data_IF_325168379601
#
_entry.id   IF_325168379601
#
_cell.length_a   1.000
_cell.length_b   1.000
_cell.length_c   1.000
_cell.angle_alpha   90.00
_cell.angle_beta   90.00
_cell.angle_gamma   90.00
#
_symmetry.space_group_name_H-M   'P 1'
#
loop_
_entity.id
_entity.type
_entity.pdbx_description
1 polymer ?
#
# COMPACT_ATOMS: atom_id res chain seq x y z
N UNK A 1 4.23 26.74 -7.02
CA UNK A 1 3.14 25.81 -6.74
C UNK A 1 2.46 25.57 -7.61
N UNK A 2 1.51 26.05 -8.19
CA UNK A 2 0.94 26.02 -9.46
C UNK A 2 1.41 24.76 -10.65
N UNK A 3 2.65 25.24 -10.65
CA UNK A 3 3.55 24.26 -11.59
C UNK A 3 3.42 22.79 -11.31
N UNK A 4 3.29 22.47 -9.74
CA UNK A 4 3.82 20.93 -8.79
C UNK A 4 2.38 20.50 -8.69
N UNK A 5 1.32 21.44 -9.16
CA UNK A 5 -0.13 20.90 -9.00
C UNK A 5 -0.61 20.47 -10.44
N UNK A 6 0.10 20.92 -11.51
CA UNK A 6 -0.03 20.57 -12.46
C UNK A 6 0.30 19.32 -12.92
N UNK A 7 1.55 18.84 -12.55
CA UNK A 7 2.58 17.71 -12.72
C UNK A 7 1.80 16.63 -11.70
N UNK A 8 1.37 16.65 -10.87
CA UNK A 8 0.47 15.67 -9.86
C UNK A 8 -0.58 15.52 -11.04
N UNK A 9 -1.45 16.23 -11.52
CA UNK A 9 -2.74 16.39 -12.21
C UNK A 9 -2.56 15.59 -13.57
N UNK A 10 -1.17 15.75 -14.32
CA UNK A 10 -1.01 14.63 -15.06
C UNK A 10 -0.40 12.94 -14.64
N UNK A 11 0.49 13.02 -13.50
CA UNK A 11 0.51 11.94 -12.64
C UNK A 11 -0.74 11.06 -12.53
N UNK A 12 -1.70 11.39 -12.31
CA UNK A 12 -3.08 10.97 -11.92
C UNK A 12 -3.90 10.74 -13.19
N UNK A 13 -3.62 10.98 -14.22
CA UNK A 13 -4.33 11.21 -15.42
C UNK A 13 -3.38 10.06 -16.01
N UNK A 14 -2.46 9.73 -16.02
CA UNK A 14 -1.22 8.52 -16.49
C UNK A 14 -2.08 7.52 -15.90
N UNK A 15 -1.38 7.82 -14.50
CA UNK A 15 -2.57 6.09 -13.86
C UNK A 15 -3.98 5.71 -14.59
N UNK A 16 -4.57 6.91 -15.10
CA UNK A 16 -6.43 6.05 -15.42
C UNK A 16 -5.69 6.13 -16.87
N UNK A 17 -4.88 6.65 -17.16
CA UNK A 17 -4.84 5.81 -18.84
C UNK A 17 -4.11 4.93 -18.78
N UNK A 18 -3.48 4.18 -17.43
CA UNK A 18 -3.21 3.26 -17.99
C UNK A 18 -3.58 1.62 -16.92
N UNK A 19 -4.99 2.38 -16.37
CA UNK A 19 -5.84 1.54 -16.05
C UNK A 19 -6.83 1.26 -17.40
N UNK A 20 -6.72 2.34 -18.11
CA UNK A 20 -7.78 1.94 -18.98
C UNK A 20 -7.10 0.92 -20.66
N UNK A 21 -4.99 1.31 -20.60
CA UNK A 21 -4.93 0.69 -21.02
C UNK A 21 -4.62 -0.84 -21.14
N UNK A 22 -4.43 -1.26 -19.56
CA UNK A 22 -4.68 -2.65 -18.94
C UNK A 22 -5.94 -3.11 -19.27
N UNK A 23 -6.71 -2.90 -18.64
CA UNK A 23 -8.12 -3.01 -19.18
C UNK A 23 -9.00 -3.44 -20.51
N UNK A 24 -8.67 -2.48 -21.69
CA UNK A 24 -7.53 -3.11 -22.98
C UNK A 24 -7.38 -4.04 -23.74
N UNK A 25 -6.58 -4.63 -22.54
CA UNK A 25 -5.50 -5.69 -23.01
C UNK A 25 -5.88 -6.90 -22.35
N UNK A 26 -6.54 -6.60 -21.32
CA UNK A 26 -6.50 -7.66 -20.27
C UNK A 26 -7.56 -8.66 -21.36
N UNK A 27 -7.08 -9.96 -21.18
CA UNK A 27 -8.23 -11.43 -21.60
C UNK A 27 -10.07 -11.08 -21.12
N UNK A 28 -10.68 -12.09 -22.16
CA UNK A 28 -12.00 -12.22 -21.62
C UNK A 28 -12.77 -12.72 -20.18
N UNK A 29 -11.82 -13.03 -19.48
CA UNK A 29 -11.67 -13.92 -18.28
C UNK A 29 -11.33 -12.61 -17.08
N UNK A 30 -10.76 -11.74 -17.44
CA UNK A 30 -10.01 -10.76 -16.24
C UNK A 30 -11.08 -9.35 -16.05
N UNK A 31 -11.20 -8.96 -15.12
CA UNK A 31 -11.84 -7.79 -14.93
C UNK A 31 -11.57 -6.65 -15.42
N UNK A 32 -12.37 -6.38 -16.40
CA UNK A 32 -12.24 -4.85 -16.88
C UNK A 32 -13.03 -3.81 -16.38
N UNK A 33 -12.88 -2.52 -16.82
CA UNK A 33 -13.24 -1.05 -16.09
C UNK A 33 -15.10 -1.40 -16.71
N UNK A 34 -15.78 -1.29 -15.87
CA UNK A 34 -17.23 -1.63 -15.94
C UNK A 34 -18.13 -0.37 -15.22
N UNK A 35 -18.85 -0.04 -15.24
CA UNK A 35 -20.07 1.32 -15.02
C UNK A 35 -18.92 2.44 -14.66
N UNK A 36 -19.38 3.23 -13.45
CA UNK A 36 -18.86 4.29 -12.74
C UNK A 36 -18.53 4.41 -11.84
N UNK A 37 -18.79 3.40 -10.62
CA UNK A 37 -18.53 3.03 -9.82
C UNK A 37 -17.15 3.61 -9.27
N UNK A 38 -15.92 2.79 -10.18
CA UNK A 38 -14.57 3.13 -9.88
C UNK A 38 -14.16 4.39 -9.88
N UNK A 39 -14.84 5.14 -10.71
CA UNK A 39 -14.80 6.54 -11.31
C UNK A 39 -14.81 7.53 -9.72
N UNK A 40 -15.37 7.26 -9.01
CA UNK A 40 -15.12 8.04 -7.61
C UNK A 40 -14.70 7.47 -6.75
N UNK A 41 -14.54 6.58 -6.52
CA UNK A 41 -13.19 5.89 -5.72
C UNK A 41 -11.84 6.89 -6.75
N UNK A 42 -11.45 6.54 -7.57
CA UNK A 42 -10.45 7.14 -7.87
C UNK A 42 -10.43 8.65 -7.72
N UNK A 43 -11.56 9.66 -7.72
CA UNK A 43 -11.65 11.06 -7.75
C UNK A 43 -11.37 11.09 -6.44
N UNK A 44 -11.94 10.72 -5.37
CA UNK A 44 -11.73 10.37 -3.60
C UNK A 44 -10.24 9.89 -3.40
N UNK A 45 -9.52 9.33 -4.03
CA UNK A 45 -8.57 8.87 -4.12
C UNK A 45 -7.50 10.36 -4.35
N UNK A 46 -7.63 11.05 -5.53
CA UNK A 46 -7.18 11.69 -5.72
C UNK A 46 -7.51 13.35 -5.26
N UNK A 47 -8.53 13.35 -5.04
CA UNK A 47 -8.81 14.52 -3.76
C UNK A 47 -7.99 14.55 -2.61
N UNK A 48 -8.16 13.18 -2.06
CA UNK A 48 -6.97 12.48 -0.37
C UNK A 48 -5.33 13.29 -0.65
N UNK A 49 -4.89 13.00 -2.43
CA UNK A 49 -4.00 13.29 -2.43
C UNK A 49 -3.50 14.77 -2.90
N UNK A 50 -4.20 15.57 -3.06
CA UNK A 50 -4.19 17.13 -3.52
C UNK A 50 -4.66 17.87 -1.90
N UNK A 51 -5.39 17.10 -0.39
CA UNK A 51 -5.48 17.65 0.87
C UNK A 51 -3.93 17.44 1.32
N UNK A 52 -3.53 16.15 1.05
CA UNK A 52 -2.20 16.21 1.42
C UNK A 52 -1.15 17.09 0.91
N UNK A 53 -1.60 16.98 -0.22
CA UNK A 53 -0.17 17.59 -1.36
C UNK A 53 -0.77 19.26 -0.62
N UNK A 54 -1.42 19.93 -0.73
CA UNK A 54 -1.86 21.35 -0.76
C UNK A 54 -1.31 21.76 1.34
N UNK A 55 -1.92 20.58 1.96
CA UNK A 55 -1.21 20.77 3.44
C UNK A 55 -0.05 21.04 3.56
N UNK A 56 0.85 20.22 2.53
CA UNK A 56 2.65 20.23 2.70
C UNK A 56 3.32 20.28 1.31
N UNK A 57 2.95 21.58 0.81
CA UNK A 57 3.23 21.66 -0.99
C UNK A 57 4.06 22.55 -0.97
N UNK A 58 4.76 23.56 0.19
CA UNK A 58 5.96 24.17 0.23
C UNK A 58 7.23 23.23 0.30
N UNK A 59 7.12 21.37 0.55
CA UNK A 59 8.27 20.74 1.01
C UNK A 59 8.87 20.22 -0.71
N UNK A 60 9.95 20.22 -1.05
CA UNK A 60 10.70 20.06 -2.25
C UNK A 60 10.46 18.25 -2.75
N UNK A 61 9.78 17.54 -1.63
CA UNK A 61 9.66 16.06 -1.67
C UNK A 61 8.27 15.93 -2.86
N UNK A 62 7.45 16.71 -3.00
CA UNK A 62 6.49 17.18 -4.23
C UNK A 62 6.92 17.10 -5.87
N UNK A 63 8.42 17.96 -5.79
CA UNK A 63 8.84 17.78 -7.23
C UNK A 63 8.85 16.33 -7.77
N UNK A 64 8.78 16.37 -9.23
CA UNK A 64 8.98 15.33 -9.90
C UNK A 64 9.80 15.40 -10.64
N UNK A 65 11.23 15.20 -10.69
CA UNK A 65 12.08 15.18 -11.81
C UNK A 65 12.77 14.99 -12.42
N UNK A 66 13.77 14.18 -13.40
CA UNK A 66 13.83 13.12 -13.79
C UNK A 66 14.37 11.97 -12.98
N UNK A 67 14.93 11.99 -11.93
CA UNK A 67 15.47 11.04 -10.85
C UNK A 67 14.12 10.16 -10.64
N UNK A 68 13.19 11.28 -9.97
CA UNK A 68 12.01 11.05 -9.11
C UNK A 68 11.14 9.72 -10.17
N UNK A 69 10.91 10.27 -11.65
CA UNK A 69 10.20 9.21 -12.65
C UNK A 69 10.99 8.06 -13.23
N UNK A 70 12.72 8.27 -13.28
CA UNK A 70 13.21 6.90 -12.59
C UNK A 70 12.95 5.90 -11.64
N UNK A 71 12.93 6.28 -10.54
CA UNK A 71 12.73 5.68 -9.06
C UNK A 71 11.21 5.54 -9.75
N UNK A 72 10.13 5.86 -9.82
CA UNK A 72 9.18 5.83 -10.42
C UNK A 72 8.62 4.05 -10.98
N UNK A 73 9.39 4.26 -12.45
CA UNK A 73 9.41 3.57 -12.99
C UNK A 73 9.81 2.32 -12.95
N UNK A 74 11.39 2.18 -11.82
CA UNK A 74 11.97 1.08 -11.04
C UNK A 74 10.80 0.48 -10.22
N UNK A 75 9.94 1.24 -9.52
CA UNK A 75 9.34 1.22 -7.84
C UNK A 75 8.18 0.04 -8.66
N UNK A 76 7.59 0.47 -9.64
CA UNK A 76 6.55 0.14 -10.60
C UNK A 76 6.89 -1.36 -11.27
N UNK A 77 8.16 -1.28 -11.58
CA UNK A 77 8.28 -2.66 -12.36
C UNK A 77 8.41 -3.81 -11.61
N UNK A 78 9.34 -3.05 -10.28
CA UNK A 78 9.34 -4.56 -8.69
C UNK A 78 8.69 -4.50 -8.54
N UNK A 79 7.66 -3.63 -7.97
CA UNK A 79 6.26 -4.17 -7.49
C UNK A 79 5.24 -5.14 -8.66
N UNK A 80 5.27 -4.43 -9.79
CA UNK A 80 4.55 -5.46 -10.99
C UNK A 80 4.57 -6.80 -11.24
N UNK A 81 6.13 -6.93 -11.14
CA UNK A 81 6.76 -8.40 -11.68
C UNK A 81 6.75 -9.42 -10.64
N UNK A 82 7.23 -8.56 -9.39
CA UNK A 82 6.92 -9.18 -7.81
C UNK A 82 5.87 -9.97 -7.24
N UNK A 83 4.75 -8.69 -8.06
CA UNK A 83 3.10 -9.09 -7.48
C UNK A 83 2.83 -10.04 -8.07
N UNK A 84 2.95 -10.11 -9.51
CA UNK A 84 3.30 -11.46 -10.61
C UNK A 84 3.49 -12.58 -10.55
N UNK A 85 4.50 -12.11 -10.25
CA UNK A 85 5.22 -13.98 -9.69
C UNK A 85 4.52 -14.70 -7.86
N UNK A 86 4.20 -13.54 -7.26
CA UNK A 86 3.40 -14.24 -6.08
C UNK A 86 2.34 -14.76 -5.62
N UNK A 87 1.24 -13.73 -6.65
CA UNK A 87 0.01 -13.62 -7.37
C UNK A 87 -0.24 -14.92 -7.91
N UNK A 88 0.68 -15.40 -8.78
CA UNK A 88 0.90 -16.50 -9.62
C UNK A 88 1.24 -18.06 -9.39
N UNK A 89 2.42 -17.92 -8.43
CA UNK A 89 2.89 -18.94 -8.31
C UNK A 89 3.05 -19.37 -6.37
N UNK A 90 2.62 -18.46 -5.41
CA UNK A 90 2.66 -18.86 -4.05
C UNK A 90 1.48 -18.38 -3.31
N UNK A 91 0.62 -19.54 -2.85
CA UNK A 91 -0.30 -19.31 -1.76
C UNK A 91 -1.33 -17.89 -1.93
N UNK A 92 -2.36 -18.15 -2.62
CA UNK A 92 -3.68 -17.26 -2.32
C UNK A 92 -3.91 -17.39 -0.96
N UNK A 93 -4.01 -16.46 -0.09
CA UNK A 93 -4.57 -16.73 1.30
C UNK A 93 -5.86 -16.73 1.38
N UNK A 94 -6.53 -18.39 2.01
CA UNK A 94 -8.28 -18.18 2.66
C UNK A 94 -8.36 -16.63 2.77
N UNK A 95 -8.98 -16.27 1.98
CA UNK A 95 -9.17 -15.06 2.05
C UNK A 95 -10.60 -14.86 1.53
N UNK A 96 -11.70 -13.90 1.38
CA UNK A 96 -12.61 -13.39 0.73
C UNK A 96 -12.45 -13.12 -0.75
N UNK A 97 -11.50 -12.61 -0.81
CA UNK A 97 -10.95 -11.69 -2.71
C UNK A 97 -9.55 -12.22 -2.90
N UNK A 98 -9.51 -12.44 -4.00
CA UNK A 98 -7.90 -12.71 -4.79
C UNK A 98 -6.68 -11.79 -3.72
N UNK A 99 -6.71 -12.60 -2.79
CA UNK A 99 -5.68 -11.66 -1.94
C UNK A 99 -4.48 -12.74 -2.06
N UNK A 100 -3.40 -12.74 -2.29
CA UNK A 100 -1.96 -13.38 -1.94
C UNK A 100 -1.02 -12.88 -1.11
N UNK A 101 -0.41 -13.81 -0.24
CA UNK A 101 0.76 -13.11 0.81
C UNK A 101 1.79 -12.33 -0.54
N UNK A 102 1.28 -10.83 -0.34
CA UNK A 102 2.75 -10.19 -1.43
C UNK A 102 3.29 -9.87 -0.59
N UNK A 103 4.67 -10.45 -0.73
CA UNK A 103 5.68 -9.82 -0.08
C UNK A 103 6.26 -8.19 -0.99
N UNK A 104 5.72 -8.14 -1.75
CA UNK A 104 5.84 -7.21 -3.12
C UNK A 104 5.56 -6.02 -2.07
N UNK A 105 4.35 -5.75 -1.17
CA UNK A 105 4.32 -4.65 -0.72
C UNK A 105 5.17 -3.74 -0.19
N UNK A 106 6.57 -4.34 0.54
CA UNK A 106 8.00 -3.31 0.59
C UNK A 106 8.36 -2.44 -0.61
N UNK A 107 8.14 -3.06 -1.87
CA UNK A 107 8.08 -1.76 -2.90
C UNK A 107 7.39 -0.54 -2.77
N UNK A 108 6.60 -0.25 -2.83
CA UNK A 108 5.57 0.64 -2.15
C UNK A 108 5.98 1.51 -1.40
N UNK A 109 5.95 0.65 -0.17
CA UNK A 109 6.69 1.20 0.96
C UNK A 109 7.89 1.85 1.14
N UNK A 110 9.04 0.94 1.19
CA UNK A 110 10.58 1.50 0.17
C UNK A 110 10.30 2.79 -0.39
N UNK A 111 10.09 2.55 -1.83
CA UNK A 111 9.95 3.74 -2.95
C UNK A 111 9.39 4.83 -2.11
N UNK A 112 8.23 4.72 -1.57
CA UNK A 112 7.70 5.78 -0.63
C UNK A 112 9.06 6.72 0.54
N UNK A 113 9.12 5.78 1.31
CA UNK A 113 9.73 6.23 2.01
C UNK A 113 11.40 6.36 2.24
N UNK A 114 11.66 6.27 1.11
CA UNK A 114 13.38 6.50 0.61
C UNK A 114 13.22 8.09 -0.14
N UNK A 115 12.37 7.86 -1.21
CA UNK A 115 11.77 8.74 -2.49
C UNK A 115 11.26 9.78 -2.37
N UNK A 116 9.99 8.95 -1.27
CA UNK A 116 9.01 10.67 -1.32
C UNK A 116 7.64 9.98 -1.31
N UNK A 117 6.34 10.77 -1.11
CA UNK A 117 5.23 10.32 -1.19
C UNK A 117 4.89 10.24 -2.87
N UNK A 118 5.39 11.14 -3.55
CA UNK A 118 4.99 10.77 -5.16
C UNK A 118 5.51 9.36 -6.26
N UNK A 119 6.46 9.48 -5.59
CA UNK A 119 7.57 8.26 -5.99
C UNK A 119 6.47 7.33 -5.49
N UNK A 120 6.39 7.00 -3.98
CA UNK A 120 5.84 5.90 -3.64
C UNK A 120 4.05 5.39 -4.24
N UNK A 121 3.79 6.71 -4.36
CA UNK A 121 2.21 6.66 -4.87
C UNK A 121 1.98 6.12 -6.34
N UNK A 122 2.93 6.54 -7.13
CA UNK A 122 3.32 5.86 -8.58
C UNK A 122 3.80 4.32 -8.65
N UNK A 123 4.31 4.01 -7.76
CA UNK A 123 5.04 2.94 -7.74
C UNK A 123 4.16 1.87 -6.79
N UNK A 124 3.08 2.26 -6.06
CA UNK A 124 1.88 1.89 -5.42
C UNK A 124 1.17 1.03 -6.72
N UNK A 125 0.40 2.02 -6.85
CA UNK A 125 -0.41 2.28 -8.31
C UNK A 125 -0.28 1.83 -9.09
N UNK A 126 0.80 2.17 -9.85
CA UNK A 126 1.00 1.48 -11.48
C UNK A 126 2.18 0.00 -11.58
N UNK A 127 2.22 -0.37 -10.22
CA UNK A 127 2.59 -1.72 -9.81
C UNK A 127 1.98 -2.52 -9.34
N UNK A 128 1.03 -1.96 -9.05
CA UNK A 128 -0.62 -2.91 -8.41
C UNK A 128 -1.00 -3.45 -10.19
N UNK A 129 -1.53 -2.36 -10.92
CA UNK A 129 -1.91 -2.20 -12.58
C UNK A 129 -1.05 -3.15 -12.78
N UNK A 130 0.09 -2.88 -12.96
CA UNK A 130 0.73 -4.14 -13.84
C UNK A 130 0.71 -5.71 -13.18
N UNK A 131 1.19 -5.97 -11.84
CA UNK A 131 1.20 -6.73 -10.93
C UNK A 131 -0.70 -7.98 -11.64
N UNK A 132 -1.49 -7.26 -11.33
CA UNK A 132 -3.04 -7.95 -11.46
C UNK A 132 -3.24 -7.99 -13.03
N UNK A 133 -2.84 -7.27 -13.98
CA UNK A 133 -2.82 -7.02 -15.46
C UNK A 133 -1.64 -8.47 -15.65
N UNK A 134 -0.26 -8.88 -15.16
CA UNK A 134 -0.02 -9.37 -15.82
C UNK A 134 -0.16 -10.90 -15.36
N UNK A 135 -0.86 -10.64 -14.07
CA UNK A 135 -1.59 -12.26 -13.64
C UNK A 135 -3.02 -12.03 -14.11
N UNK A 136 -3.46 -11.80 -15.30
CA UNK A 136 -4.50 -12.44 -15.68
C UNK A 136 -5.98 -11.60 -15.19
N UNK A 137 -5.72 -10.84 -13.65
CA UNK A 137 -6.71 -10.06 -12.99
C UNK A 137 -7.15 -9.58 -13.72
N UNK A 138 -6.69 -8.65 -14.25
CA UNK A 138 -7.61 -7.32 -14.71
C UNK A 138 -7.23 -6.14 -13.92
N UNK A 139 -8.32 -5.21 -13.64
CA UNK A 139 -7.89 -3.89 -13.31
C UNK A 139 -9.08 -3.50 -12.11
N UNK A 140 -8.63 -3.14 -11.37
CA UNK A 140 -9.03 -2.78 -9.85
C UNK A 140 -8.84 -1.38 -9.34
N UNK A 141 -9.83 -0.53 -9.99
CA UNK A 141 -9.16 1.02 -9.47
C UNK A 141 -9.31 1.38 -8.24
N UNK A 142 -9.74 1.16 -7.55
CA UNK A 142 -9.79 1.50 -5.88
C UNK A 142 -9.19 0.50 -5.53
N UNK A 143 -8.67 -0.53 -5.61
CA UNK A 143 -7.18 -1.50 -4.91
C UNK A 143 -5.84 -0.82 -5.58
N UNK A 144 -6.05 -0.19 -7.28
CA UNK A 144 -5.05 0.60 -7.52
C UNK A 144 -4.37 1.86 -6.81
N UNK A 145 -5.76 2.57 -6.70
CA UNK A 145 -5.34 3.46 -5.54
C UNK A 145 -5.48 3.25 -4.42
N UNK A 146 -6.23 2.54 -3.62
CA UNK A 146 -5.38 2.25 -2.31
C UNK A 146 -3.72 1.50 -2.18
N UNK A 147 -3.05 1.07 -2.99
CA UNK A 147 -1.56 0.61 -3.00
C UNK A 147 -1.14 1.69 -3.37
N UNK A 148 -1.22 2.76 -4.22
CA UNK A 148 -0.90 4.18 -4.29
C UNK A 148 -1.15 5.22 -2.96
N UNK A 149 -1.61 4.73 -2.33
CA UNK A 149 -2.02 5.55 -1.06
C UNK A 149 -1.01 4.64 -0.04
N UNK A 150 -1.13 3.73 0.20
CA UNK A 150 0.31 3.23 0.62
C UNK A 150 1.17 3.44 0.48
N UNK A 151 2.12 3.50 -0.61
CA UNK A 151 2.86 4.07 -1.04
C UNK A 151 3.29 5.42 -0.62
N UNK A 152 1.82 6.43 -0.88
CA UNK A 152 2.47 8.06 -0.31
C UNK A 152 2.22 8.29 1.11
N UNK A 153 1.21 7.11 1.72
CA UNK A 153 1.33 7.70 3.38
C UNK A 153 3.06 6.78 3.82
N UNK A 154 3.59 5.81 3.14
CA UNK A 154 4.80 5.72 4.33
C UNK A 154 6.27 6.62 3.39
N UNK A 155 5.57 7.54 2.47
CA UNK A 155 6.62 8.52 2.13
C UNK A 155 6.40 10.04 2.90
N UNK A 156 5.07 10.10 3.45
CA UNK A 156 5.05 11.24 4.41
C UNK A 156 6.13 11.50 5.33
N UNK A 157 7.00 10.68 5.85
CA UNK A 157 7.93 10.79 6.85
C UNK A 157 9.28 11.82 6.17
N UNK A 158 9.64 11.41 4.93
CA UNK A 158 10.48 12.66 4.06
C UNK A 158 10.08 14.38 4.16
N UNK A 159 8.48 13.99 4.65
CA UNK A 159 8.00 15.85 4.20
C UNK A 159 7.96 16.03 5.85
N UNK A 160 7.00 14.90 7.00
CA UNK A 160 6.86 15.32 7.97
C UNK A 160 8.14 15.27 9.18
N UNK A 161 9.02 14.64 8.94
CA UNK A 161 9.97 14.43 10.02
C UNK A 161 9.85 12.87 10.12
N UNK A 162 10.86 11.92 10.30
CA UNK A 162 10.96 10.21 10.54
C UNK A 162 10.61 10.01 11.92
N UNK A 163 11.05 10.85 12.97
CA UNK A 163 10.44 10.80 14.66
C UNK A 163 9.42 11.16 14.73
N UNK A 164 8.15 12.11 13.59
CA UNK A 164 7.48 12.17 13.78
C UNK A 164 6.08 11.57 14.35
N UNK A 165 5.29 11.99 15.30
CA UNK A 165 3.70 11.11 15.65
C UNK A 165 4.24 9.44 16.01
N UNK A 166 5.21 8.88 16.02
CA UNK A 166 5.61 7.41 16.32
C UNK A 166 5.14 6.43 17.21
N UNK A 167 5.26 7.61 18.45
CA UNK A 167 4.01 6.96 20.04
C UNK A 167 2.55 6.56 19.53
N UNK A 168 2.31 7.85 18.93
CA UNK A 168 0.47 8.59 18.68
C UNK A 168 -0.05 7.13 17.50
N UNK A 169 0.94 7.01 16.17
CA UNK A 169 1.12 5.81 15.24
C UNK A 169 1.32 4.44 15.30
N UNK A 170 1.91 4.27 16.62
CA UNK A 170 2.08 2.90 17.48
C UNK A 170 1.42 2.38 17.97
N UNK A 171 0.22 3.34 18.90
CA UNK A 171 -0.85 3.14 19.48
C UNK A 171 -2.28 3.07 18.43
N UNK A 172 -2.12 3.60 17.73
CA UNK A 172 -2.86 3.64 16.84
C UNK A 172 -3.03 2.19 15.77
N UNK A 173 -1.65 2.14 15.60
CA UNK A 173 -1.54 0.47 15.16
C UNK A 173 -1.88 -0.90 16.03
N UNK A 174 -1.65 -0.68 16.77
CA UNK A 174 -2.15 -1.46 18.04
C UNK A 174 -3.83 -1.77 18.39
N UNK A 175 -3.92 -0.15 18.89
CA UNK A 175 -5.68 -0.35 18.81
C UNK A 175 -6.36 -1.18 17.81
N UNK A 176 -6.08 -0.80 16.30
CA UNK A 176 -6.25 -1.19 15.01
C UNK A 176 -6.32 -2.78 14.92
N UNK A 177 -5.01 -3.32 15.14
CA UNK A 177 -4.86 -4.56 15.14
C UNK A 177 -5.65 -5.37 16.29
N UNK A 178 -5.94 -4.85 17.65
CA UNK A 178 -6.55 -5.58 18.74
C UNK A 178 -8.22 -5.68 18.49
N UNK A 179 -8.78 -4.16 17.69
CA UNK A 179 -10.00 -4.04 17.56
C UNK A 179 -10.51 -5.36 16.26
N UNK A 180 -9.50 -4.95 15.23
CA UNK A 180 -10.08 -6.08 14.23
C UNK A 180 -10.05 -7.31 14.45
N UNK A 181 -8.92 -8.19 15.36
CA UNK A 181 -8.69 -9.37 15.97
C UNK A 181 -10.01 -9.67 17.04
N UNK A 182 -10.33 -8.63 17.68
CA UNK A 182 -11.57 -8.80 18.44
C UNK A 182 -13.02 -8.95 17.74
N UNK A 183 -13.12 -8.44 16.31
CA UNK A 183 -14.25 -8.27 15.80
C UNK A 183 -13.93 -9.73 14.78
N UNK A 184 -12.82 -10.34 15.06
CA UNK A 184 -12.98 -11.54 13.68
C UNK A 184 -13.51 -12.34 14.42
N UNK A 185 -13.23 -12.56 15.74
CA UNK A 185 -13.55 -13.41 16.75
C UNK A 185 -14.89 -13.58 17.00
N UNK A 186 -15.35 -12.89 16.71
CA UNK A 186 -17.20 -12.83 17.16
C UNK A 186 -18.37 -12.88 16.06
N UNK A 187 -17.76 -12.39 15.19
CA UNK A 187 -17.89 -12.42 13.41
C UNK A 187 -18.08 -13.59 13.05
N UNK A 188 -19.05 -14.31 12.58
CA UNK A 188 -19.21 -15.24 11.66
C UNK A 188 -18.95 -14.60 9.89
N UNK A 189 -18.05 -14.92 9.02
CA UNK A 189 -17.84 -14.13 7.93
C UNK A 189 -18.01 -15.59 6.69
N UNK A 190 -18.84 -15.49 5.81
CA UNK A 190 -18.34 -16.63 4.98
C UNK A 190 -18.15 -15.62 3.30
N UNK A 191 -17.37 -16.63 2.80
CA UNK A 191 -16.69 -15.84 1.64
C UNK A 191 -17.56 -15.94 0.33
N UNK A 192 -17.88 -14.56 -0.42
CA UNK A 192 -18.65 -14.71 -1.39
C UNK A 192 -18.06 -15.45 -2.64
N UNK A 193 -16.51 -15.71 -2.57
CA UNK A 193 -16.29 -16.17 -3.94
C UNK A 193 -15.10 -17.81 -3.45
N UNK A 194 -15.19 -17.76 -2.40
CA UNK A 194 -14.58 -19.45 -1.92
C UNK A 194 -15.42 -20.07 -0.94
N UNK A 195 -16.21 -19.68 -0.78
CA UNK A 195 -17.64 -19.93 0.63
C UNK A 195 -16.72 -20.69 1.49
N UNK A 196 -17.27 -20.85 2.41
CA UNK A 196 -17.13 -21.23 4.22
C UNK A 196 -16.02 -19.93 5.12
N UNK A 197 -16.22 -20.31 6.55
CA UNK A 197 -16.12 -19.30 7.12
C UNK A 197 -14.42 -18.90 7.14
N UNK A 198 -14.15 -17.25 7.45
CA UNK A 198 -12.45 -17.11 8.04
C UNK A 198 -12.05 -18.00 8.64
N UNK A 199 -10.46 -18.48 7.94
CA UNK A 199 -10.03 -19.25 8.72
C UNK A 199 -9.54 -18.77 10.11
N UNK A 200 -9.32 -19.88 10.81
CA UNK A 200 -9.14 -19.21 12.65
C UNK A 200 -7.61 -18.54 12.34
N UNK A 201 -6.73 -18.71 11.99
CA UNK A 201 -5.28 -17.98 11.49
C UNK A 201 -5.61 -16.14 11.05
N UNK A 202 -6.41 -16.34 10.20
CA UNK A 202 -6.83 -14.76 9.85
C UNK A 202 -7.70 -14.04 10.93
N UNK A 203 -8.32 -14.61 11.98
CA UNK A 203 -8.93 -14.05 13.19
C UNK A 203 -7.31 -12.98 13.90
N UNK A 204 -6.25 -13.67 14.09
CA UNK A 204 -5.40 -13.65 15.09
C UNK A 204 -4.43 -12.43 14.08
N UNK A 205 -4.12 -12.67 12.86
CA UNK A 205 -3.36 -12.13 12.32
C UNK A 205 -3.07 -10.19 12.89
N UNK A 206 -4.22 -9.48 12.20
CA UNK A 206 -4.41 -8.33 12.42
C UNK A 206 -3.82 -7.85 14.02
N UNK A 207 -3.91 -9.10 14.81
CA UNK A 207 -3.17 -8.84 16.63
C UNK A 207 -1.55 -9.08 16.11
N UNK A 208 -1.56 -9.84 15.61
CA UNK A 208 0.21 -10.59 15.21
C UNK A 208 1.18 -9.60 14.50
N UNK A 209 0.02 -8.74 13.53
CA UNK A 209 1.27 -8.11 13.02
C UNK A 209 1.02 -6.94 13.72
N UNK A 210 0.11 -6.07 14.23
CA UNK A 210 0.26 -5.11 15.19
C UNK A 210 1.02 -5.27 16.52
N UNK A 211 1.17 -6.64 16.86
CA UNK A 211 2.28 -6.36 17.74
C UNK A 211 3.49 -7.03 17.36
N UNK A 212 3.84 -7.69 16.37
CA UNK A 212 5.28 -7.52 15.86
C UNK A 212 5.73 -5.84 15.20
N UNK A 213 4.36 -5.09 14.80
CA UNK A 213 4.92 -4.04 14.19
C UNK A 213 5.67 -3.33 16.61
N UNK A 214 4.93 -2.96 16.74
CA UNK A 214 4.84 -2.56 18.23
C UNK A 214 6.45 -3.00 19.04
N UNK A 215 6.77 -4.65 18.80
CA UNK A 215 7.86 -5.15 19.17
C UNK A 215 9.41 -4.53 18.46
N UNK A 216 8.80 -4.41 16.92
CA UNK A 216 10.09 -4.02 15.98
C UNK A 216 10.17 -2.86 16.11
N UNK A 217 9.49 -1.84 16.35
CA UNK A 217 9.12 -0.66 16.59
C UNK A 217 10.46 -0.25 18.13
N UNK A 218 9.81 -1.16 18.78
CA UNK A 218 10.52 -0.49 20.42
C UNK A 218 12.21 -1.34 19.70
N UNK A 219 12.29 -2.74 19.71
CA UNK A 219 14.13 -3.15 19.38
C UNK A 219 14.97 -2.15 18.65
N UNK A 220 14.25 -2.13 17.57
CA UNK A 220 15.09 -0.81 16.69
C UNK A 220 14.87 0.20 17.30
N UNK A 221 14.45 0.79 18.55
CA UNK A 221 14.36 2.45 18.66
C UNK A 221 15.51 3.35 18.75
N UNK A 222 16.56 2.51 19.09
CA UNK A 222 18.01 2.90 18.45
C UNK A 222 18.29 3.32 16.93
N UNK A 223 17.46 2.88 16.06
CA UNK A 223 17.86 3.61 14.45
C UNK A 223 16.45 3.86 14.50
N UNK A 224 15.83 5.37 14.16
CA UNK A 224 14.74 6.18 14.06
C UNK A 224 14.33 6.03 12.64
N UNK A 225 15.26 6.03 11.37
CA UNK A 225 14.85 5.28 10.18
C UNK A 225 14.05 4.13 10.11
N UNK A 226 14.59 3.12 11.03
CA UNK A 226 14.11 1.84 10.58
C UNK A 226 13.22 1.37 11.79
N UNK A 227 13.53 2.04 12.86
CA UNK A 227 11.61 2.08 13.71
C UNK A 227 10.10 3.27 13.31
N UNK A 228 10.60 4.22 12.27
CA UNK A 228 10.15 4.72 11.47
C UNK A 228 9.14 4.07 9.99
N UNK A 229 10.03 3.85 9.34
CA UNK A 229 9.60 2.52 8.47
C UNK A 229 9.03 1.52 8.59
N UNK A 230 8.78 0.90 9.90
CA UNK A 230 8.00 0.26 10.36
C UNK A 230 6.60 0.53 10.80
N UNK A 231 6.48 1.70 11.53
CA UNK A 231 5.54 1.82 11.96
C UNK A 231 4.29 2.85 10.98
N UNK A 232 5.29 3.52 10.05
CA UNK A 232 4.38 4.23 8.89
C UNK A 232 4.13 3.43 7.72
N UNK A 233 5.26 2.18 7.46
CA UNK A 233 4.56 1.00 6.77
C UNK A 233 3.44 0.49 7.12
N UNK A 234 3.16 0.24 8.60
CA UNK A 234 1.79 -0.53 9.24
C UNK A 234 0.56 0.76 8.92
N UNK A 235 1.04 2.06 9.44
CA UNK A 235 -0.29 2.89 9.25
C UNK A 235 -0.89 3.39 7.52
N UNK A 236 0.62 2.94 6.47
CA UNK A 236 0.08 2.98 4.98
C UNK A 236 -0.56 1.55 4.73
N UNK A 237 -0.74 0.47 5.12
CA UNK A 237 -1.10 -0.70 4.22
C UNK A 237 -2.55 -0.47 5.59
N UNK A 238 -2.65 0.08 6.49
CA UNK A 238 -4.09 0.08 7.37
C UNK A 238 -4.79 1.22 6.26
N UNK A 239 -4.18 2.38 5.89
CA UNK A 239 -4.88 3.50 4.84
C UNK A 239 -5.05 3.26 3.68
N UNK A 240 -4.33 2.20 2.89
CA UNK A 240 -4.21 2.44 1.97
C UNK A 240 -5.34 0.76 1.46
N UNK A 241 -4.90 0.36 1.94
CA UNK A 241 -5.53 -0.87 1.93
C UNK A 241 -7.10 -1.01 2.89
N UNK A 242 -7.60 0.00 3.51
CA UNK A 242 -8.50 0.27 4.27
C UNK A 242 -9.02 1.04 3.35
N UNK A 243 -8.69 2.41 2.45
CA UNK A 243 -9.17 3.01 1.34
C UNK A 243 -10.20 1.77 0.69
N UNK A 244 -9.38 0.99 -0.16
CA UNK A 244 -9.55 0.05 -1.17
C UNK A 244 -10.95 -0.96 -0.71
N UNK A 245 -10.64 -1.47 0.44
CA UNK A 245 -11.69 -2.57 1.12
C UNK A 245 -13.32 -1.74 1.46
N UNK A 246 -12.96 -0.25 1.93
CA UNK A 246 -13.86 0.58 2.21
C UNK A 246 -14.65 0.60 0.62
N UNK A 247 -14.06 1.03 -0.34
CA UNK A 247 -14.88 1.14 -1.88
C UNK A 247 -15.98 -0.26 -1.73
N UNK A 248 -15.25 -1.36 -1.68
CA UNK A 248 -16.16 -2.32 -1.96
C UNK A 248 -17.42 -2.55 -1.70
N UNK A 249 -17.39 -2.09 -0.36
CA UNK A 249 -18.96 -1.69 -0.04
C UNK A 249 -19.81 -0.82 -1.09
N UNK A 250 -19.30 0.26 -1.94
CA UNK A 250 -19.95 0.28 -2.63
C UNK A 250 -20.22 -0.24 -3.55
N UNK A 251 -18.76 -0.54 -4.47
CA UNK A 251 -18.45 -0.97 -6.19
C UNK A 251 -19.08 -2.46 -5.48
N UNK A 252 -18.96 -3.23 -5.23
CA UNK A 252 -19.71 -4.81 -5.00
C UNK A 252 -20.69 -4.74 -4.29
N UNK A 253 -20.88 -4.06 -3.27
CA UNK A 253 -21.96 -4.29 -2.05
C UNK A 253 -21.69 -5.20 -1.09
N UNK A 254 -20.66 -5.51 -0.60
CA UNK A 254 -20.28 -6.11 0.66
C UNK A 254 -20.92 -5.76 1.50
N UNK A 255 -21.17 -6.25 3.07
CA UNK A 255 -21.43 -5.81 4.20
C UNK A 255 -20.05 -5.39 4.61
N UNK A 256 -20.30 -4.45 5.64
CA UNK A 256 -19.33 -3.76 6.03
C UNK A 256 -18.25 -4.96 6.68
N UNK A 257 -18.69 -5.74 7.37
CA UNK A 257 -17.58 -7.04 7.81
C UNK A 257 -17.20 -8.02 6.57
N UNK A 258 -17.66 -8.17 5.80
CA UNK A 258 -16.98 -9.22 4.60
C UNK A 258 -15.98 -7.98 4.41
N UNK A 259 -16.27 -6.67 3.71
CA UNK A 259 -15.25 -5.80 3.49
C UNK A 259 -13.61 -6.01 3.94
N UNK A 260 -14.56 -5.41 5.67
CA UNK A 260 -13.46 -5.21 6.06
C UNK A 260 -12.37 -6.68 7.18
N UNK A 261 -13.08 -7.61 7.51
CA UNK A 261 -13.00 -8.54 7.92
C UNK A 261 -12.62 -9.54 6.90
N UNK A 262 -13.14 -9.50 5.60
CA UNK A 262 -12.84 -10.84 4.20
C UNK A 262 -11.84 -10.08 3.87
N UNK A 263 -11.59 -9.15 3.58
CA UNK A 263 -10.88 -8.36 2.48
C UNK A 263 -9.98 -7.79 2.92
N UNK A 264 -9.75 -6.64 3.71
CA UNK A 264 -9.33 -5.71 4.52
C UNK A 264 -8.07 -6.76 5.54
N UNK A 265 -8.75 -7.63 6.14
CA UNK A 265 -7.59 -8.13 7.22
C UNK A 265 -7.10 -9.17 6.30
N UNK A 266 -7.22 -10.26 5.61
CA UNK A 266 -6.29 -11.04 4.69
C UNK A 266 -5.29 -10.32 3.66
N UNK A 267 -5.76 -8.86 3.74
CA UNK A 267 -4.23 -8.10 3.03
C UNK A 267 -3.90 -7.30 3.56
N UNK A 268 -4.75 -6.20 4.62
CA UNK A 268 -3.28 -5.53 5.09
C UNK A 268 -2.95 -6.59 6.32
N UNK A 269 -3.15 -7.52 6.25
CA UNK A 269 -2.68 -7.97 8.21
C UNK A 269 -1.30 -9.10 7.11
N UNK A 270 -1.23 -9.84 6.23
CA UNK A 270 -0.17 -10.32 5.84
C UNK A 270 0.83 -9.06 5.30
N UNK A 271 0.44 -7.84 4.54
CA UNK A 271 1.30 -6.71 4.00
C UNK A 271 2.02 -6.06 4.90
N UNK A 272 1.36 -6.07 6.31
CA UNK A 272 2.23 -5.38 7.73
C UNK A 272 2.75 -6.19 8.15
N UNK A 273 2.92 -7.46 8.27
CA UNK A 273 4.31 -8.51 8.40
C UNK A 273 5.45 -8.11 7.25
N UNK A 274 5.11 -8.08 6.44
CA UNK A 274 6.09 -8.31 5.08
C UNK A 274 6.40 -6.83 4.97
N UNK A 275 6.55 -6.13 5.20
CA UNK A 275 6.89 -4.48 5.65
C UNK A 275 7.25 -4.39 6.44
N UNK A 276 6.77 -5.03 7.72
CA UNK A 276 7.50 -4.73 8.86
C UNK A 276 8.76 -5.62 9.01
N UNK A 277 8.75 -6.67 8.30
CA UNK A 277 10.00 -7.14 8.56
C UNK A 277 11.25 -6.92 7.40
N UNK A 278 10.61 -7.08 6.05
CA UNK A 278 11.46 -6.51 4.67
C UNK A 278 11.76 -5.81 4.52
N UNK A 279 10.73 -4.37 4.86
CA UNK A 279 11.47 -3.01 4.55
C UNK A 279 12.26 -1.99 4.78
N UNK A 280 12.69 -2.80 6.40
CA UNK A 280 13.77 -2.16 7.12
C UNK A 280 15.43 -2.73 6.72
N UNK A 281 15.06 -4.00 6.30
CA UNK A 281 16.32 -4.59 5.54
C UNK A 281 16.67 -4.02 4.32
N UNK A 282 15.76 -3.69 3.23
CA UNK A 282 16.02 -2.99 2.32
C UNK A 282 16.48 -1.53 2.10
N UNK A 283 15.86 -0.71 3.19
CA UNK A 283 16.68 0.27 3.83
C UNK A 283 17.79 0.45 4.67
N UNK A 284 18.06 -0.34 5.30
CA UNK A 284 19.30 -1.20 5.65
C UNK A 284 20.29 -1.09 4.85
N UNK A 285 20.15 -1.76 4.00
CA UNK A 285 20.85 -2.37 2.63
C UNK A 285 21.17 -1.14 1.39
N UNK A 286 20.10 -0.65 1.19
CA UNK A 286 20.26 0.82 0.44
C UNK A 286 21.13 1.76 1.54
N UNK A 287 21.20 2.21 2.69
CA UNK A 287 21.84 2.82 3.74
C UNK A 287 23.32 2.84 3.34
N UNK A 288 23.89 1.18 3.40
CA UNK A 288 24.51 0.80 3.19
C UNK A 288 25.54 1.04 1.61
N UNK A 289 24.61 0.74 0.68
CA UNK A 289 24.93 1.25 -0.38
C UNK A 289 25.33 2.89 -0.49
N UNK A 290 24.51 3.55 -0.37
CA UNK A 290 25.05 4.82 -0.14
C UNK A 290 26.30 5.56 0.28
N UNK A 291 26.20 5.18 1.68
CA UNK A 291 28.03 4.91 2.22
C UNK A 291 28.94 4.35 1.50
N UNK A 292 29.14 3.30 0.86
CA UNK A 292 29.82 2.63 -0.31
C UNK A 292 30.29 3.68 -1.51
N UNK A 293 28.83 4.30 -1.53
CA UNK A 293 28.89 5.06 -2.91
C UNK A 293 29.09 6.51 -2.57
N UNK A 294 29.93 6.93 -1.20
CA UNK A 294 30.80 7.75 -0.91
C UNK A 294 29.17 9.02 -0.82
N UNK A 295 28.37 8.87 -0.71
CA UNK A 295 26.74 9.95 -0.78
C UNK A 295 26.21 10.31 0.39
N UNK A 296 27.16 10.11 1.47
CA UNK A 296 26.96 10.49 2.67
C UNK A 296 26.02 8.99 3.63
N UNK A 297 25.48 9.11 4.73
CA UNK A 297 24.49 7.86 5.20
C UNK A 297 23.00 8.39 5.05
N UNK A 298 22.87 7.12 4.05
CA UNK A 298 21.38 7.31 3.27
C UNK A 298 20.37 7.84 3.73
N UNK A 299 19.54 7.09 3.89
CA UNK A 299 18.03 7.65 4.97
C UNK A 299 18.62 7.64 6.20
N UNK A 300 18.73 8.31 6.85
CA UNK A 300 19.47 9.11 8.45
C UNK A 300 18.06 8.85 8.83
#
# INVERSE_FOLDING_TARGET
MARKALTWLILLIVVVLLMGLASLMTGPEGVRLQGFGWLLWVAIGAVIVYIIYFATADHPAWQIGTREVVYMAIGAALYGVFSYLFNGTVFVVPSVSQVALRPAIVFPVFFGYVFGPAVGFFTGAVGNILGDFLTGWGVFPAWDIGNGLVGLVAGLPVILGRERALNILTGVVAAVGVALSLWAMTTEIESPFFGGPLSPLMRWVPLIGAALVVALRFALGGNIALASVIVWGAVANIVGIGFAAIADIWINGYPPAVALLGEFVPAAGPNILHAAILTPLLVGAYNALQQQLGRGAGVA
#
